data_IF_317825951954
#
_entry.id   IF_317825951954
#
_cell.length_a   1.000
_cell.length_b   1.000
_cell.length_c   1.000
_cell.angle_alpha   90.00
_cell.angle_beta   90.00
_cell.angle_gamma   90.00
#
_symmetry.space_group_name_H-M   'P 1'
#
loop_
_entity.id
_entity.type
_entity.pdbx_description
1 polymer ?
#
# COMPACT_ATOMS: atom_id res chain seq x y z
N UNK A 1 -30.85 -15.30 -17.78
CA UNK A 1 -31.01 -14.86 -16.36
C UNK A 1 -30.57 -13.27 -17.22
N UNK A 2 -30.00 -12.41 -16.03
CA UNK A 2 -29.76 -11.25 -15.87
C UNK A 2 -28.65 -10.56 -16.68
N UNK A 3 -27.29 -12.10 -16.75
CA UNK A 3 -26.41 -11.19 -17.36
C UNK A 3 -26.41 -12.34 -19.29
N UNK A 4 -27.52 -12.86 -19.59
CA UNK A 4 -27.97 -13.58 -20.45
C UNK A 4 -28.50 -12.26 -21.71
N UNK A 5 -29.16 -11.58 -20.84
CA UNK A 5 -29.56 -10.03 -21.96
C UNK A 5 -28.68 -9.26 -21.62
N UNK A 6 -27.65 -8.80 -21.13
CA UNK A 6 -27.09 -7.64 -20.75
C UNK A 6 -26.14 -7.64 -22.22
N UNK A 7 -26.39 -6.25 -22.56
CA UNK A 7 -25.69 -5.61 -23.61
C UNK A 7 -24.16 -4.59 -22.98
N UNK A 8 -23.44 -5.70 -23.08
CA UNK A 8 -21.69 -5.05 -22.97
C UNK A 8 -21.29 -4.25 -24.03
N UNK A 9 -21.70 -4.49 -25.41
CA UNK A 9 -21.51 -3.48 -26.03
C UNK A 9 -22.09 -2.25 -26.28
N UNK A 10 -23.10 -2.01 -25.52
CA UNK A 10 -23.89 -0.44 -25.18
C UNK A 10 -22.75 0.30 -25.01
N UNK A 11 -23.21 1.38 -25.48
CA UNK A 11 -22.56 3.10 -25.55
C UNK A 11 -22.88 3.45 -24.27
N UNK A 12 -23.71 3.69 -23.22
CA UNK A 12 -23.92 3.36 -21.82
C UNK A 12 -22.84 2.93 -21.15
N UNK A 13 -21.93 4.26 -20.17
CA UNK A 13 -20.51 3.95 -19.89
C UNK A 13 -20.61 3.20 -18.68
N UNK A 14 -21.92 2.94 -17.96
CA UNK A 14 -22.00 2.23 -16.77
C UNK A 14 -21.78 0.69 -17.14
N UNK A 15 -22.70 0.16 -18.35
CA UNK A 15 -22.88 -0.87 -19.26
C UNK A 15 -21.81 -1.48 -19.86
N UNK A 16 -21.55 -0.32 -20.87
CA UNK A 16 -19.70 -0.68 -21.56
C UNK A 16 -19.20 -1.32 -21.03
N UNK A 17 -18.75 -2.72 -21.74
CA UNK A 17 -17.44 -3.76 -21.27
C UNK A 17 -18.31 -4.21 -19.86
N UNK A 18 -18.68 -4.32 -19.46
CA UNK A 18 -19.60 -4.45 -18.05
C UNK A 18 -19.15 -3.74 -17.02
N UNK A 19 -18.87 -2.67 -16.60
CA UNK A 19 -18.01 -1.65 -15.86
C UNK A 19 -19.04 -1.97 -14.56
N UNK A 20 -20.35 -1.98 -14.59
CA UNK A 20 -21.24 -1.92 -13.30
C UNK A 20 -21.18 -3.16 -12.54
N UNK A 21 -20.79 -4.24 -13.15
CA UNK A 21 -20.21 -5.77 -12.67
C UNK A 21 -18.75 -5.48 -12.26
N UNK A 22 -17.84 -5.02 -12.66
CA UNK A 22 -16.53 -4.92 -11.98
C UNK A 22 -16.83 -3.85 -10.62
N UNK A 23 -17.33 -3.08 -10.91
CA UNK A 23 -17.42 -1.95 -10.04
C UNK A 23 -18.30 -2.82 -8.70
N UNK A 24 -18.97 -3.70 -8.95
CA UNK A 24 -19.57 -4.13 -7.39
C UNK A 24 -18.41 -5.35 -7.15
N UNK A 25 -18.14 -6.32 -8.10
CA UNK A 25 -17.28 -6.78 -7.66
C UNK A 25 -15.67 -6.66 -7.01
N UNK A 26 -15.40 -4.84 -7.47
CA UNK A 26 -13.92 -4.28 -6.73
C UNK A 26 -14.48 -3.96 -5.45
N UNK A 27 -15.94 -3.38 -5.32
CA UNK A 27 -16.86 -2.57 -3.99
C UNK A 27 -16.99 -3.81 -2.73
N UNK A 28 -17.52 -4.79 -3.73
CA UNK A 28 -17.36 -5.97 -2.18
C UNK A 28 -16.03 -6.63 -1.98
N UNK A 29 -15.07 -6.81 -3.01
CA UNK A 29 -13.05 -6.74 -2.19
C UNK A 29 -12.77 -5.30 -1.73
N UNK A 30 -13.23 -4.30 -1.56
CA UNK A 30 -12.93 -3.61 -0.07
C UNK A 30 -13.66 -3.71 0.98
N UNK A 31 -15.12 -4.00 0.79
CA UNK A 31 -15.76 -4.41 1.99
C UNK A 31 -15.22 -5.53 2.62
N UNK A 32 -14.37 -6.66 1.92
CA UNK A 32 -13.50 -7.62 2.54
C UNK A 32 -12.76 -7.14 3.08
N UNK A 33 -11.88 -6.19 3.14
CA UNK A 33 -11.06 -5.42 3.34
C UNK A 33 -11.26 -5.15 4.48
N UNK A 34 -12.15 -4.58 4.46
CA UNK A 34 -12.85 -3.52 5.63
C UNK A 34 -13.10 -4.35 6.55
N UNK A 35 -13.77 -5.42 6.46
CA UNK A 35 -13.97 -6.39 8.03
C UNK A 35 -12.52 -6.98 8.09
N UNK A 36 -11.82 -7.30 7.53
CA UNK A 36 -10.47 -7.31 7.75
C UNK A 36 -9.97 -6.93 8.95
N UNK A 37 -10.19 -5.39 8.91
CA UNK A 37 -9.05 -4.52 9.38
C UNK A 37 -9.99 -4.67 10.81
N UNK A 38 -11.21 -4.71 10.72
CA UNK A 38 -12.05 -4.75 12.13
C UNK A 38 -12.06 -5.98 12.94
N UNK A 39 -11.68 -7.08 11.76
CA UNK A 39 -11.34 -8.39 12.32
C UNK A 39 -9.80 -8.95 13.34
N UNK A 40 -8.97 -8.10 12.73
CA UNK A 40 -7.70 -7.98 13.05
C UNK A 40 -7.85 -7.37 14.44
N UNK A 41 -9.01 -5.98 14.40
CA UNK A 41 -8.89 -5.54 15.99
C UNK A 41 -9.33 -6.33 17.10
N UNK A 42 -10.27 -7.44 16.87
CA UNK A 42 -10.55 -8.13 17.95
C UNK A 42 -9.69 -8.95 18.77
N UNK A 43 -9.66 -9.65 19.91
CA UNK A 43 -8.70 -10.11 20.34
C UNK A 43 -8.21 -11.21 19.63
N UNK A 44 -7.24 -11.85 19.48
CA UNK A 44 -6.76 -12.78 18.36
C UNK A 44 -7.09 -14.22 19.39
N UNK A 45 -6.64 -14.77 20.56
CA UNK A 45 -7.76 -15.55 21.55
C UNK A 45 -8.94 -15.72 21.15
N UNK A 46 -9.56 -15.30 20.70
CA UNK A 46 -11.14 -15.38 20.27
C UNK A 46 -11.06 -15.60 18.71
N UNK A 47 -9.91 -16.06 18.07
CA UNK A 47 -10.18 -16.07 16.27
C UNK A 47 -9.94 -17.50 16.40
N UNK A 48 -10.00 -18.36 15.56
CA UNK A 48 -9.71 -19.36 14.55
C UNK A 48 -9.07 -18.99 13.16
N UNK A 49 -7.50 -19.79 13.14
CA UNK A 49 -7.32 -19.29 12.52
C UNK A 49 -7.91 -20.81 11.45
N UNK A 50 -8.50 -19.96 9.73
CA UNK A 50 -8.59 -21.03 8.84
C UNK A 50 -7.73 -22.17 8.51
N UNK A 51 -8.12 -23.18 8.15
CA UNK A 51 -7.20 -24.37 7.40
C UNK A 51 -6.86 -23.86 6.93
N UNK A 52 -5.19 -24.29 6.42
CA UNK A 52 -4.83 -23.81 5.63
C UNK A 52 -5.26 -24.42 4.16
N UNK A 53 -5.88 -23.36 2.80
CA UNK A 53 -6.01 -23.71 1.80
C UNK A 53 -5.18 -24.92 1.03
N UNK A 54 -5.55 -25.86 0.39
CA UNK A 54 -4.87 -27.03 -0.48
C UNK A 54 -4.11 -26.11 -1.37
N UNK A 55 -4.01 -24.93 -1.57
CA UNK A 55 -3.47 -23.85 -2.37
C UNK A 55 -2.03 -24.20 -2.06
N UNK A 56 -1.41 -24.50 -1.34
CA UNK A 56 0.30 -24.30 -0.76
C UNK A 56 0.54 -22.91 -0.57
N UNK A 57 -0.63 -21.86 0.22
CA UNK A 57 -0.60 -20.66 1.22
C UNK A 57 0.14 -21.00 2.66
N UNK A 58 1.24 -21.26 2.36
CA UNK A 58 2.45 -21.45 3.39
C UNK A 58 1.99 -20.87 5.05
N UNK A 59 1.06 -21.39 5.81
CA UNK A 59 1.36 -20.68 7.20
C UNK A 59 2.65 -20.07 7.64
N UNK A 60 2.88 -19.32 8.59
CA UNK A 60 3.57 -18.21 8.87
C UNK A 60 4.90 -18.88 8.98
N UNK A 61 5.03 -20.13 9.54
CA UNK A 61 6.04 -20.75 9.98
C UNK A 61 7.12 -21.30 8.86
N UNK A 62 6.15 -21.74 7.26
CA UNK A 62 7.21 -21.75 5.86
C UNK A 62 7.47 -20.87 5.54
N UNK A 63 7.59 -19.68 5.93
CA UNK A 63 8.15 -18.13 5.41
C UNK A 63 9.44 -18.09 5.82
N UNK A 64 9.86 -18.51 7.27
CA UNK A 64 10.51 -18.40 7.67
C UNK A 64 12.05 -19.30 6.58
N UNK A 65 11.77 -20.06 6.58
CA UNK A 65 12.61 -20.89 5.90
C UNK A 65 13.06 -21.09 4.49
N UNK A 66 11.85 -20.04 3.76
CA UNK A 66 11.89 -19.13 2.15
C UNK A 66 12.96 -18.11 2.67
N UNK A 67 12.58 -17.19 3.43
CA UNK A 67 12.72 -15.95 4.29
C UNK A 67 14.40 -16.15 4.31
N UNK A 68 14.46 -17.45 4.92
CA UNK A 68 16.17 -17.66 5.50
C UNK A 68 17.02 -17.78 3.86
N UNK A 69 16.40 -18.35 2.83
CA UNK A 69 17.06 -18.64 1.36
C UNK A 69 17.02 -17.15 0.65
N UNK A 70 15.75 -16.27 1.13
CA UNK A 70 15.61 -15.01 0.32
C UNK A 70 16.72 -13.95 0.49
N UNK A 71 17.00 -14.37 1.80
CA UNK A 71 18.12 -12.80 2.86
C UNK A 71 19.31 -13.26 2.10
N UNK A 72 19.35 -14.41 1.90
CA UNK A 72 21.28 -14.26 0.78
C UNK A 72 21.03 -13.84 -0.04
N UNK A 73 19.72 -13.03 -0.89
CA UNK A 73 19.54 -12.54 -1.78
C UNK A 73 19.34 -10.76 -1.85
N UNK A 74 18.80 -10.27 -0.84
CA UNK A 74 18.51 -9.13 -0.74
C UNK A 74 19.33 -8.92 0.85
N UNK A 75 20.36 -8.28 1.12
CA UNK A 75 20.68 -8.45 2.41
C UNK A 75 19.97 -6.77 2.63
N UNK A 76 19.93 -7.06 4.23
CA UNK A 76 19.59 -5.84 4.81
C UNK A 76 19.77 -4.06 4.28
N UNK A 77 21.24 -4.21 3.87
CA UNK A 77 21.87 -3.37 3.16
C UNK A 77 21.21 -2.74 2.06
N UNK A 78 20.59 -3.65 1.15
CA UNK A 78 19.98 -3.68 -0.40
C UNK A 78 18.56 -3.39 -0.17
N UNK A 79 17.61 -3.63 0.96
CA UNK A 79 16.73 -3.01 1.33
C UNK A 79 16.61 -2.01 1.64
N UNK A 80 17.16 -1.04 1.91
CA UNK A 80 17.54 0.63 2.62
C UNK A 80 18.18 1.26 1.27
N UNK A 81 17.81 0.44 0.36
CA UNK A 81 18.80 1.60 -1.04
C UNK A 81 17.28 2.16 -1.07
N UNK A 82 17.92 3.61 -1.94
CA UNK A 82 17.25 4.48 -2.17
C UNK A 82 17.17 4.49 -3.85
N UNK A 83 16.03 4.29 -4.85
CA UNK A 83 16.50 3.83 -6.23
C UNK A 83 15.94 5.40 -6.77
N UNK A 84 16.92 5.73 -7.61
CA UNK A 84 16.50 6.80 -8.56
C UNK A 84 15.38 6.95 -9.75
N UNK A 85 14.42 7.76 -9.77
CA UNK A 85 13.17 8.50 -10.43
C UNK A 85 13.98 9.37 -11.56
N UNK A 86 14.20 9.22 -12.52
CA UNK A 86 14.51 10.76 -13.25
C UNK A 86 13.53 11.79 -13.72
N UNK A 87 13.35 12.55 -13.91
CA UNK A 87 12.88 13.58 -14.30
C UNK A 87 12.13 13.37 -15.12
N UNK A 88 10.90 14.03 -15.52
CA UNK A 88 10.18 13.37 -17.05
C UNK A 88 9.00 13.59 -16.82
N UNK A 89 8.13 13.65 -17.75
CA UNK A 89 6.42 13.44 -18.11
C UNK A 89 6.41 11.96 -17.80
N UNK A 90 5.25 11.78 -17.55
CA UNK A 90 4.65 10.69 -17.61
C UNK A 90 2.97 10.36 -17.52
N UNK A 91 2.51 9.11 -17.72
CA UNK A 91 1.01 8.97 -17.82
C UNK A 91 0.85 8.88 -16.52
N UNK A 92 -0.49 9.52 -15.69
CA UNK A 92 -1.04 9.24 -14.09
C UNK A 92 -2.03 9.20 -14.55
N UNK A 93 -2.96 8.13 -13.89
CA UNK A 93 -4.14 7.78 -13.83
C UNK A 93 -4.21 6.49 -14.76
N UNK A 94 -5.15 5.93 -14.54
CA UNK A 94 -6.38 5.28 -15.42
C UNK A 94 -6.54 5.41 -17.30
N UNK A 95 -6.27 4.58 -18.04
CA UNK A 95 -7.05 4.53 -19.42
C UNK A 95 -7.90 4.19 -19.43
N UNK A 96 -8.67 4.39 -20.91
CA UNK A 96 -10.39 4.27 -20.76
C UNK A 96 -10.69 2.79 -20.61
N UNK A 97 -9.63 2.39 -20.97
CA UNK A 97 -9.67 0.64 -21.33
C UNK A 97 -9.71 -0.46 -20.66
N UNK A 98 -9.34 -0.47 -19.24
CA UNK A 98 -9.53 -0.75 -18.08
C UNK A 98 -10.30 -0.16 -16.88
N UNK A 99 -10.82 -1.31 -16.28
CA UNK A 99 -11.50 -0.87 -15.03
C UNK A 99 -10.84 0.08 -14.16
N UNK A 100 -11.04 1.21 -13.74
CA UNK A 100 -10.92 2.13 -12.63
C UNK A 100 -12.03 3.29 -11.97
N UNK A 101 -11.79 3.19 -10.99
CA UNK A 101 -12.30 4.20 -10.25
C UNK A 101 -12.64 5.47 -10.91
N UNK A 102 -13.54 6.37 -10.38
CA UNK A 102 -13.41 7.79 -10.97
C UNK A 102 -12.40 8.56 -10.48
N UNK A 103 -11.99 8.49 -9.38
CA UNK A 103 -10.69 8.85 -8.68
C UNK A 103 -9.54 8.78 -9.76
N UNK A 104 -9.32 8.04 -10.34
CA UNK A 104 -8.18 7.27 -10.91
C UNK A 104 -8.72 8.03 -12.37
N UNK A 105 -9.50 8.48 -12.56
CA UNK A 105 -9.65 8.86 -14.40
C UNK A 105 -9.62 10.41 -14.61
N UNK A 106 -9.15 10.75 -15.87
CA UNK A 106 -9.00 10.18 -16.62
C UNK A 106 -7.03 9.94 -16.77
N UNK A 107 -6.86 9.60 -17.48
CA UNK A 107 -4.81 9.48 -17.66
C UNK A 107 -5.04 10.95 -17.85
N UNK A 108 -3.55 11.41 -17.05
CA UNK A 108 -3.10 12.77 -17.61
C UNK A 108 -1.57 12.95 -17.81
N UNK A 109 -0.75 13.75 -18.55
CA UNK A 109 0.22 14.12 -18.77
C UNK A 109 0.83 14.99 -17.69
N UNK A 110 1.84 14.45 -16.77
CA UNK A 110 2.33 14.91 -15.60
C UNK A 110 3.67 15.01 -15.32
N UNK A 111 4.41 16.46 -15.26
CA UNK A 111 5.72 16.32 -15.09
C UNK A 111 6.39 15.76 -14.06
N UNK A 112 7.00 15.20 -13.19
CA UNK A 112 7.93 14.40 -12.00
C UNK A 112 9.48 15.03 -12.19
N UNK A 113 9.65 15.62 -11.26
CA UNK A 113 11.16 16.18 -11.05
C UNK A 113 11.94 14.81 -10.62
N UNK A 114 13.09 14.73 -10.44
CA UNK A 114 13.93 13.80 -10.47
C UNK A 114 14.26 13.46 -8.97
N UNK A 115 13.70 12.39 -7.97
CA UNK A 115 13.56 11.78 -6.57
C UNK A 115 13.92 10.93 -6.45
N UNK A 116 14.60 10.07 -5.48
CA UNK A 116 14.32 8.77 -5.08
C UNK A 116 13.14 8.37 -3.96
N UNK A 117 13.51 6.92 -4.28
CA UNK A 117 12.14 6.66 -3.35
C UNK A 117 12.80 5.05 -2.99
N UNK A 118 12.48 4.75 -1.88
CA UNK A 118 12.61 3.28 -1.01
C UNK A 118 12.81 2.26 -2.01
N UNK A 119 13.78 1.58 -1.84
CA UNK A 119 13.33 0.32 -2.61
C UNK A 119 12.10 -0.58 -2.27
N UNK A 120 12.08 -0.92 -0.59
CA UNK A 120 11.09 -1.43 -0.27
C UNK A 120 10.40 -0.52 0.63
N UNK A 121 9.06 -0.87 1.17
CA UNK A 121 8.72 -0.23 2.54
C UNK A 121 9.63 0.08 3.74
N UNK A 122 9.09 0.50 4.44
CA UNK A 122 9.71 1.10 6.22
C UNK A 122 9.68 0.02 6.55
N UNK A 123 10.73 -0.62 7.04
CA UNK A 123 10.78 -1.95 8.02
C UNK A 123 10.29 -1.47 9.71
N UNK A 124 9.61 -2.80 9.98
CA UNK A 124 9.22 -2.86 11.51
C UNK A 124 10.67 -2.60 12.80
N UNK A 125 12.13 -3.06 12.19
CA UNK A 125 13.11 -2.71 12.72
C UNK A 125 13.66 -1.17 12.69
N UNK A 126 13.50 -0.78 11.29
CA UNK A 126 13.32 0.88 11.07
C UNK A 126 12.76 1.47 12.32
N UNK A 127 11.33 1.63 11.49
CA UNK A 127 10.45 2.28 13.00
C UNK A 127 10.30 1.78 14.22
N UNK A 128 10.99 0.50 14.60
CA UNK A 128 11.26 0.47 16.12
C UNK A 128 12.68 1.59 16.43
N UNK A 129 13.97 1.46 15.99
CA UNK A 129 14.64 2.55 15.93
C UNK A 129 13.68 3.72 16.00
N UNK A 130 12.78 4.56 15.14
CA UNK A 130 12.26 5.92 15.74
C UNK A 130 11.95 5.87 16.53
N UNK A 131 10.79 4.62 17.06
CA UNK A 131 10.63 4.60 18.49
C UNK A 131 11.35 4.73 19.77
N UNK A 132 12.57 4.39 19.73
CA UNK A 132 13.62 3.99 20.66
C UNK A 132 14.13 5.24 21.00
N UNK A 133 14.35 6.09 19.83
CA UNK A 133 15.28 7.32 19.81
C UNK A 133 14.34 8.55 20.33
N UNK A 134 13.49 8.17 20.44
CA UNK A 134 12.62 9.36 21.30
C UNK A 134 11.95 9.76 20.15
N UNK A 135 11.61 9.10 18.79
CA UNK A 135 10.63 9.73 17.98
C UNK A 135 8.84 10.12 18.25
N UNK A 136 8.32 9.86 19.26
CA UNK A 136 7.09 10.13 20.06
C UNK A 136 7.44 11.03 20.76
N UNK A 137 8.23 11.44 21.67
CA UNK A 137 8.75 12.62 22.51
C UNK A 137 9.46 13.66 21.90
N UNK A 138 9.80 13.93 20.65
CA UNK A 138 10.42 14.80 20.03
C UNK A 138 10.07 15.47 18.62
N UNK A 139 9.34 16.50 19.42
CA UNK A 139 8.40 17.94 18.99
C UNK A 139 8.99 18.14 17.32
N UNK A 140 10.45 18.28 16.85
CA UNK A 140 10.57 18.53 15.98
C UNK A 140 10.21 17.70 14.78
N UNK A 141 10.01 16.38 14.80
CA UNK A 141 9.71 15.17 14.19
C UNK A 141 7.95 15.96 13.36
N UNK A 142 7.20 16.02 14.05
CA UNK A 142 5.95 16.67 14.04
C UNK A 142 5.62 17.40 13.52
N UNK A 143 4.55 17.80 12.42
CA UNK A 143 4.01 19.10 12.13
C UNK A 143 2.90 19.28 13.66
N UNK A 144 2.44 20.57 13.93
CA UNK A 144 1.22 20.79 14.35
C UNK A 144 -0.26 19.66 15.12
N UNK A 145 -0.14 19.60 13.68
CA UNK A 145 -1.94 18.60 13.52
C UNK A 145 -1.46 17.26 13.98
N UNK A 146 -0.70 16.67 13.72
CA UNK A 146 0.40 15.36 14.27
C UNK A 146 1.07 15.75 15.82
N UNK A 147 1.32 16.53 16.11
CA UNK A 147 1.46 16.72 17.36
C UNK A 147 0.45 16.74 18.68
N UNK A 148 -0.41 17.26 17.70
CA UNK A 148 -1.93 17.44 18.18
C UNK A 148 -2.34 15.90 18.83
N UNK A 149 -2.79 15.14 18.01
CA UNK A 149 -3.31 13.99 18.08
C UNK A 149 -2.42 12.84 18.70
N UNK A 150 -0.81 12.99 18.50
CA UNK A 150 -0.25 12.22 19.32
C UNK A 150 -0.41 12.70 20.52
N UNK A 151 -0.21 13.63 21.00
CA UNK A 151 -0.81 14.17 22.72
C UNK A 151 -2.03 13.06 22.92
N UNK A 152 -2.89 13.74 22.39
CA UNK A 152 -4.45 14.06 22.59
C UNK A 152 -4.62 11.99 22.69
N UNK A 153 -3.92 11.46 21.81
CA UNK A 153 -4.33 9.84 21.65
C UNK A 153 -3.12 9.17 22.47
N UNK A 154 -2.26 9.80 23.02
CA UNK A 154 -0.89 9.12 23.91
C UNK A 154 -0.57 8.12 22.95
N UNK A 155 -0.60 8.93 21.79
CA UNK A 155 0.56 7.68 20.74
C UNK A 155 2.38 7.39 21.30
N UNK A 156 2.82 6.27 21.60
CA UNK A 156 4.02 6.01 22.30
C UNK A 156 4.66 4.55 21.21
N UNK A 157 4.00 4.17 19.97
CA UNK A 157 3.98 2.61 19.00
C UNK A 157 3.02 3.08 18.21
N UNK A 158 3.32 2.33 17.40
CA UNK A 158 1.79 2.19 16.01
C UNK A 158 0.82 1.04 17.16
N UNK A 159 -0.08 1.38 15.79
CA UNK A 159 -1.32 0.63 16.31
C UNK A 159 -1.64 -0.69 17.11
N UNK A 160 -0.87 -1.59 16.03
CA UNK A 160 -0.65 -2.87 16.96
C UNK A 160 0.41 -3.51 17.62
N UNK A 161 1.21 -2.57 17.96
CA UNK A 161 2.61 -2.41 18.87
C UNK A 161 1.66 -2.75 20.37
N UNK A 162 2.91 -4.04 21.09
CA UNK A 162 3.04 -3.74 22.83
C UNK A 162 4.29 -3.83 23.00
N UNK A 163 4.27 -2.85 23.64
CA UNK A 163 6.01 -3.18 24.96
C UNK A 163 6.13 -4.34 25.66
N UNK A 164 6.87 -4.99 25.53
CA UNK A 164 7.14 -6.41 26.65
C UNK A 164 8.55 -6.80 26.42
N UNK A 165 9.37 -7.04 27.90
CA UNK A 165 10.34 -7.57 27.88
C UNK A 165 11.64 -6.79 27.22
N UNK A 166 11.23 -5.36 27.42
CA UNK A 166 12.53 -4.62 26.89
C UNK A 166 12.35 -4.12 25.18
N UNK A 167 11.95 -5.00 24.48
CA UNK A 167 11.40 -5.12 22.86
C UNK A 167 9.76 -4.56 22.88
N UNK A 168 9.37 -4.97 21.46
CA UNK A 168 8.20 -5.07 21.27
C UNK A 168 7.18 -6.29 20.62
N UNK A 169 6.12 -6.68 21.08
CA UNK A 169 5.39 -7.63 20.28
C UNK A 169 4.08 -6.75 19.41
N UNK A 170 3.84 -7.75 18.90
CA UNK A 170 2.82 -7.59 17.51
C UNK A 170 1.87 -7.87 17.39
N UNK A 171 0.17 -7.46 17.15
CA UNK A 171 -0.47 -8.34 17.03
C UNK A 171 -0.87 -8.08 15.97
N UNK A 172 -0.68 -9.68 15.40
CA UNK A 172 -1.12 -10.35 14.23
C UNK A 172 -2.74 -10.54 14.12
N UNK A 173 -2.81 -11.27 12.82
CA UNK A 173 -4.52 -11.72 12.65
C UNK A 173 -5.21 -12.85 13.90
N UNK A 174 -4.33 -13.85 13.54
CA UNK A 174 -4.83 -14.89 14.61
C UNK A 174 -3.94 -14.66 15.77
N UNK A 175 -2.78 -14.37 16.40
CA UNK A 175 -1.87 -14.15 17.59
C UNK A 175 -0.97 -13.10 17.85
N UNK A 176 -0.66 -12.87 18.65
CA UNK A 176 0.90 -12.05 18.99
C UNK A 176 1.50 -12.49 18.96
N UNK A 177 3.30 -11.64 18.26
CA UNK A 177 4.39 -12.48 18.47
C UNK A 177 5.33 -11.60 18.65
N UNK A 178 6.40 -11.74 18.94
CA UNK A 178 7.89 -11.01 18.61
C UNK A 178 7.78 -9.93 17.61
N UNK A 179 8.33 -8.98 17.86
CA UNK A 179 8.50 -8.09 16.78
C UNK A 179 9.22 -8.21 15.48
N UNK A 180 8.98 -8.84 14.08
CA UNK A 180 9.84 -9.70 13.18
C UNK A 180 10.50 -8.43 12.20
N UNK A 181 11.71 -7.69 12.57
CA UNK A 181 12.02 -6.36 12.44
C UNK A 181 12.33 -6.32 10.46
N UNK A 182 12.12 -7.19 9.90
CA UNK A 182 12.18 -7.06 8.47
C UNK A 182 10.87 -6.92 7.47
N UNK A 183 9.90 -7.04 8.92
CA UNK A 183 8.53 -6.93 7.89
C UNK A 183 8.04 -5.58 7.59
N UNK A 184 7.06 -4.85 6.90
CA UNK A 184 7.05 -3.64 6.20
C UNK A 184 5.88 -3.33 7.86
N UNK A 185 6.22 -1.96 8.23
CA UNK A 185 5.81 -1.70 9.32
C UNK A 185 3.90 -1.21 9.03
N UNK A 186 3.25 -1.66 9.92
CA UNK A 186 1.79 -1.49 10.00
C UNK A 186 1.05 -0.61 11.42
N UNK A 187 0.03 -0.27 10.76
CA UNK A 187 -0.58 -0.23 12.23
C UNK A 187 -0.41 1.96 12.29
N UNK A 188 0.22 2.71 11.44
CA UNK A 188 0.78 4.05 11.71
C UNK A 188 0.04 4.55 10.90
N UNK A 189 -0.43 5.72 11.58
CA UNK A 189 -0.89 6.80 10.86
C UNK A 189 0.00 7.63 9.89
N UNK A 190 -1.25 8.85 9.07
CA UNK A 190 -0.13 9.24 8.37
C UNK A 190 0.65 10.52 8.92
N UNK A 191 0.22 11.22 10.47
CA UNK A 191 1.05 11.56 10.96
C UNK A 191 2.57 11.19 11.51
N UNK A 192 2.49 9.54 12.34
CA UNK A 192 3.19 9.06 12.28
C UNK A 192 4.25 8.59 11.06
N UNK A 193 3.62 8.70 9.99
CA UNK A 193 4.63 7.86 8.59
C UNK A 193 5.41 9.22 8.13
N UNK A 194 5.11 10.50 8.22
CA UNK A 194 5.31 11.88 8.26
C UNK A 194 6.53 11.82 9.35
N UNK A 195 6.51 11.82 10.81
CA UNK A 195 7.18 12.14 11.56
C UNK A 195 8.66 10.88 11.40
N UNK A 196 8.32 9.71 10.80
CA UNK A 196 9.12 9.06 10.58
C UNK A 196 10.17 9.49 9.57
N UNK A 197 9.40 10.09 8.25
CA UNK A 197 9.72 10.23 7.00
C UNK A 197 10.81 12.09 7.36
N UNK A 198 10.70 12.65 8.20
CA UNK A 198 11.35 13.23 9.11
C UNK A 198 12.49 13.09 9.91
N UNK A 199 12.73 12.23 10.62
CA UNK A 199 13.42 11.59 11.65
C UNK A 199 14.42 10.91 10.66
N UNK A 200 14.04 10.25 9.55
CA UNK A 200 14.91 9.55 8.86
C UNK A 200 15.48 10.22 7.89
N UNK A 201 15.50 11.71 7.60
CA UNK A 201 16.20 12.74 6.67
C UNK A 201 15.49 12.80 5.53
N UNK A 202 14.28 11.90 5.55
CA UNK A 202 13.57 12.08 3.27
C UNK A 202 12.27 12.82 4.18
N UNK A 203 11.27 12.32 3.03
CA UNK A 203 9.80 12.67 3.12
C UNK A 203 8.71 11.56 2.55
N UNK A 204 7.74 12.38 2.60
CA UNK A 204 6.78 10.91 1.86
C UNK A 204 6.44 11.54 0.31
N UNK A 205 5.80 10.54 -0.55
CA UNK A 205 6.54 10.48 -1.91
C UNK A 205 4.80 11.44 -2.28
N UNK A 206 4.77 11.93 -3.30
CA UNK A 206 3.11 12.50 -4.21
C UNK A 206 3.00 11.42 -4.39
N UNK A 207 1.59 11.08 -5.06
CA UNK A 207 0.97 9.88 -5.47
C UNK A 207 1.44 10.49 -6.65
N UNK A 208 1.63 11.20 -7.54
CA UNK A 208 2.08 11.12 -8.98
C UNK A 208 3.72 10.47 -8.85
N UNK A 209 4.46 10.84 -7.99
CA UNK A 209 5.95 10.29 -7.79
C UNK A 209 5.61 9.13 -7.10
N UNK A 210 5.06 8.54 -6.44
CA UNK A 210 4.68 7.13 -6.07
C UNK A 210 4.47 6.16 -7.88
N UNK A 211 3.01 6.72 -8.26
CA UNK A 211 2.46 6.30 -9.27
C UNK A 211 3.94 5.97 -10.48
N UNK A 212 4.64 7.24 -10.71
CA UNK A 212 5.68 7.10 -11.55
C UNK A 212 6.32 5.82 -11.49
N UNK A 213 6.96 5.42 -9.84
CA UNK A 213 7.81 4.88 -9.51
C UNK A 213 7.40 3.33 -9.62
N UNK A 214 6.03 3.11 -9.46
CA UNK A 214 5.04 1.94 -9.48
C UNK A 214 5.15 1.30 -11.36
N UNK A 215 4.80 2.38 -11.76
CA UNK A 215 3.78 1.62 -13.32
C UNK A 215 4.76 2.26 -14.29
N UNK A 216 5.47 3.45 -14.61
CA UNK A 216 5.88 4.18 -15.02
C UNK A 216 7.28 3.26 -16.33
N UNK A 217 7.47 2.98 -17.21
CA UNK A 217 8.61 2.41 -18.25
C UNK A 217 8.74 3.31 -18.92
N UNK A 218 10.19 4.00 -17.99
CA UNK A 218 11.20 4.65 -19.08
C UNK A 218 12.16 4.73 -20.40
N UNK A 219 12.11 3.45 -20.49
CA UNK A 219 12.75 2.85 -21.62
C UNK A 219 11.89 2.32 -22.28
N UNK A 220 10.46 2.32 -22.42
CA UNK A 220 9.46 2.13 -23.37
C UNK A 220 8.52 3.40 -23.25
N UNK A 221 8.73 4.34 -23.16
CA UNK A 221 7.49 5.86 -22.70
C UNK A 221 6.49 5.27 -22.66
N UNK A 222 6.35 4.11 -21.67
CA UNK A 222 4.56 3.34 -21.43
C UNK A 222 4.74 3.48 -19.95
N UNK A 223 3.54 3.24 -19.89
CA UNK A 223 3.03 2.75 -18.54
C UNK A 223 2.39 1.21 -18.88
N UNK A 224 2.98 0.62 -17.79
CA UNK A 224 3.00 -0.56 -17.27
C UNK A 224 1.48 -0.54 -16.70
N UNK A 225 0.49 -2.24 -16.72
CA UNK A 225 -0.73 -2.53 -16.21
C UNK A 225 -0.16 -2.63 -14.73
N UNK A 226 0.76 -3.34 -14.49
CA UNK A 226 1.09 -3.76 -13.23
C UNK A 226 2.64 -3.38 -12.85
N UNK A 227 3.37 -3.42 -11.94
CA UNK A 227 4.59 -2.79 -11.70
C UNK A 227 5.88 -3.89 -12.39
N UNK A 228 5.67 -5.50 -12.81
CA UNK A 228 6.36 -5.95 -13.32
C UNK A 228 6.57 -6.31 -15.01
N UNK A 229 4.76 -5.56 -15.13
CA UNK A 229 4.15 -5.77 -16.43
C UNK A 229 3.09 -5.92 -16.69
N UNK A 230 2.34 -6.95 -17.24
CA UNK A 230 0.90 -6.88 -17.88
C UNK A 230 0.58 -8.15 -17.10
N UNK A 231 1.62 -8.98 -16.76
CA UNK A 231 1.00 -10.50 -16.62
C UNK A 231 -0.14 -9.94 -15.18
N UNK A 232 -0.86 -11.10 -15.19
CA UNK A 232 -1.74 -11.09 -14.18
C UNK A 232 -1.72 -11.21 -12.52
N UNK A 233 -1.40 -10.80 -11.77
CA UNK A 233 -1.05 -10.88 -9.56
C UNK A 233 -1.23 -12.56 -10.06
N UNK A 234 0.05 -12.83 -9.49
CA UNK A 234 0.06 -14.27 -8.40
C UNK A 234 1.36 -14.28 -7.81
N UNK A 235 1.17 -15.51 -6.58
CA UNK A 235 1.80 -15.48 -5.35
C UNK A 235 3.28 -15.56 -5.76
N UNK A 236 4.18 -15.38 -6.75
CA UNK A 236 5.21 -15.07 -6.79
C UNK A 236 5.68 -14.39 -7.07
N UNK A 237 4.36 -13.01 -7.55
CA UNK A 237 4.92 -11.45 -7.64
C UNK A 237 4.53 -10.51 -6.59
N UNK A 238 3.50 -10.79 -6.24
CA UNK A 238 3.27 -10.28 -5.10
C UNK A 238 2.85 -10.73 -3.83
N UNK A 239 2.30 -9.99 -2.41
CA UNK A 239 1.27 -10.64 -1.48
C UNK A 239 -0.16 -9.88 -1.31
N UNK A 240 -1.02 -10.44 -1.96
CA UNK A 240 -2.16 -10.22 -2.15
C UNK A 240 -3.86 -10.88 -2.24
N UNK A 241 -4.74 -10.09 -1.88
CA UNK A 241 -5.94 -11.43 -1.51
C UNK A 241 -5.73 -11.84 -0.33
N UNK A 242 -5.49 -11.52 0.84
CA UNK A 242 -5.19 -12.02 1.73
C UNK A 242 -4.72 -12.97 2.42
N UNK A 243 -4.45 -14.04 1.39
CA UNK A 243 -3.77 -15.34 1.44
C UNK A 243 -2.92 -15.46 2.75
N UNK A 244 -2.08 -14.74 3.32
CA UNK A 244 -0.91 -15.01 4.25
C UNK A 244 -1.58 -14.60 5.05
N UNK A 245 -2.57 -13.69 5.47
CA UNK A 245 -3.02 -13.24 6.61
C UNK A 245 -2.22 -12.06 7.71
N UNK A 246 -1.18 -11.98 6.88
CA UNK A 246 0.01 -10.61 7.24
C UNK A 246 0.82 -10.99 6.11
N UNK A 247 1.90 -9.66 6.59
CA UNK A 247 2.75 -9.55 5.47
C UNK A 247 4.13 -10.24 5.88
N UNK A 248 4.86 -10.80 4.42
CA UNK A 248 6.10 -11.38 4.37
C UNK A 248 7.06 -10.14 4.61
N UNK A 249 8.30 -10.55 4.95
CA UNK A 249 9.88 -9.98 4.85
C UNK A 249 9.37 -8.99 3.52
N UNK A 250 9.93 -7.76 3.25
CA UNK A 250 10.06 -6.88 2.61
C UNK A 250 11.03 -7.37 1.70
N UNK A 251 10.89 -7.52 0.12
CA UNK A 251 11.41 -7.49 -0.67
C UNK A 251 11.35 -8.85 -1.52
N UNK A 252 10.73 -9.99 -0.56
CA UNK A 252 10.47 -11.26 -0.64
C UNK A 252 10.05 -11.95 -2.16
N UNK A 253 9.82 -10.42 -3.19
CA UNK A 253 9.05 -10.71 -4.54
C UNK A 253 9.86 -9.83 -5.45
N UNK A 254 10.82 -10.51 -5.87
CA UNK A 254 11.90 -9.62 -6.78
C UNK A 254 11.37 -9.85 -7.76
N UNK A 255 10.81 -10.22 -8.63
CA UNK A 255 10.09 -10.80 -9.46
C UNK A 255 8.81 -9.33 -9.79
N UNK A 256 8.23 -9.04 -8.50
CA UNK A 256 7.10 -8.12 -8.67
C UNK A 256 7.67 -6.39 -8.89
N UNK A 257 8.91 -6.58 -9.25
CA UNK A 257 9.58 -5.18 -9.50
C UNK A 257 9.27 -4.12 -10.08
N UNK A 258 9.14 -2.62 -10.39
CA UNK A 258 9.09 -1.98 -11.01
C UNK A 258 9.88 -1.93 -12.11
N UNK A 259 9.72 -0.96 -12.89
CA UNK A 259 11.03 -0.52 -14.13
C UNK A 259 12.34 -0.39 -13.84
N UNK A 260 11.78 0.69 -12.28
CA UNK A 260 13.18 1.51 -11.68
C UNK A 260 13.34 0.29 -10.92
N UNK A 261 13.15 -0.97 -10.96
CA UNK A 261 13.70 -1.71 -9.70
C UNK A 261 12.94 -1.56 -8.10
N UNK A 262 11.80 -0.45 -7.71
CA UNK A 262 11.05 -0.52 -6.74
C UNK A 262 10.36 -2.35 -6.07
N UNK A 263 10.29 -2.41 -5.42
CA UNK A 263 9.56 -3.97 -4.83
C UNK A 263 8.30 -3.23 -3.60
N UNK A 264 7.68 -4.59 -3.95
CA UNK A 264 6.71 -4.23 -3.12
C UNK A 264 5.54 -2.82 -2.85
N UNK A 265 5.21 -2.72 -4.58
CA UNK A 265 4.65 -1.82 -5.15
C UNK A 265 3.30 -1.85 -5.14
N UNK A 266 2.89 -3.11 -5.15
CA UNK A 266 1.42 -3.89 -5.17
C UNK A 266 1.43 -4.77 -3.99
N UNK A 267 0.30 -4.85 -3.19
CA UNK A 267 0.34 -5.79 -2.22
C UNK A 267 0.97 -5.48 -0.93
N UNK A 268 1.12 -6.30 0.19
CA UNK A 268 1.53 -5.85 1.10
C UNK A 268 1.27 -5.04 1.94
N UNK A 269 1.50 -3.60 1.95
CA UNK A 269 0.50 -2.92 2.72
C UNK A 269 0.13 -1.25 2.00
N UNK A 270 -0.85 -0.52 2.68
CA UNK A 270 -0.74 0.62 1.52
C UNK A 270 0.09 1.56 1.88
N UNK A 271 0.52 2.29 1.93
CA UNK A 271 1.41 3.30 1.24
C UNK A 271 1.39 5.00 1.64
N UNK A 272 1.38 5.63 2.58
CA UNK A 272 0.66 6.68 2.81
C UNK A 272 1.99 7.66 1.72
N UNK A 273 1.29 8.59 0.74
CA UNK A 273 1.67 9.95 -0.04
C UNK A 273 1.36 11.20 0.81
N UNK A 274 1.86 12.03 0.74
CA UNK A 274 2.11 13.73 1.10
C UNK A 274 0.85 14.25 0.02
N UNK A 275 0.13 13.51 -0.95
CA UNK A 275 -0.78 14.07 -1.81
C UNK A 275 -2.12 13.69 -0.99
N UNK A 276 -3.02 15.23 -0.66
CA UNK A 276 -4.47 14.95 -0.27
C UNK A 276 -5.03 14.05 -1.08
N UNK A 277 -5.95 13.47 -0.70
CA UNK A 277 -6.76 12.56 -1.19
C UNK A 277 -7.99 13.42 -2.09
N UNK A 278 -8.17 13.63 -3.94
CA UNK A 278 -8.69 14.62 -4.17
C UNK A 278 -8.81 13.90 -5.74
N UNK A 279 -9.95 14.64 -6.89
CA UNK A 279 -10.08 14.51 -8.07
C UNK A 279 -8.85 15.05 -9.14
N UNK A 280 -8.62 14.17 -9.92
CA UNK A 280 -7.47 14.93 -10.82
C UNK A 280 -8.45 16.32 -11.68
N UNK A 281 -7.32 17.08 -12.45
CA UNK A 281 -7.91 18.00 -13.12
C UNK A 281 -8.83 17.79 -14.50
N UNK A 282 -9.95 18.06 -14.61
CA UNK A 282 -11.20 17.56 -14.96
C UNK A 282 -12.12 16.40 -14.94
N UNK A 283 -11.61 15.81 -13.35
CA UNK A 283 -12.52 14.82 -12.64
C UNK A 283 -14.12 15.53 -12.49
N UNK A 284 -15.14 13.87 -12.93
CA UNK A 284 -16.23 13.86 -13.41
C UNK A 284 -16.86 12.97 -12.26
N UNK A 285 -17.36 13.07 -11.38
CA UNK A 285 -18.00 12.06 -10.54
C UNK A 285 -18.55 10.63 -11.45
N UNK A 286 -18.63 9.61 -10.61
CA UNK A 286 -18.48 8.43 -11.11
C UNK A 286 -18.84 7.10 -10.52
N UNK A 287 -19.98 6.01 -10.48
CA UNK A 287 -21.55 6.36 -11.17
C UNK A 287 -22.54 7.52 -10.41
N UNK A 288 -21.61 7.94 -9.36
CA UNK A 288 -22.32 8.83 -8.62
C UNK A 288 -21.35 9.44 -7.36
N UNK A 289 -21.84 10.51 -7.19
CA UNK A 289 -20.68 11.60 -5.98
C UNK A 289 -20.64 10.67 -4.91
N UNK A 290 -20.79 10.42 -4.29
CA UNK A 290 -20.87 9.51 -2.98
C UNK A 290 -19.49 8.33 -3.28
N UNK A 291 -19.57 8.36 -3.82
CA UNK A 291 -18.11 7.12 -4.19
C UNK A 291 -16.88 7.82 -4.06
N UNK A 292 -16.57 8.86 -4.75
CA UNK A 292 -15.26 10.14 -4.79
C UNK A 292 -15.53 11.17 -4.32
N UNK A 293 -16.28 11.89 -4.52
CA UNK A 293 -16.55 13.27 -4.59
C UNK A 293 -16.30 13.93 -3.14
N UNK A 294 -17.44 13.52 -2.54
CA UNK A 294 -18.00 14.20 -1.33
C UNK A 294 -16.93 14.10 -0.13
N UNK A 295 -15.83 12.83 -0.14
CA UNK A 295 -14.71 12.51 0.58
C UNK A 295 -13.23 13.62 -0.43
N UNK A 296 -13.94 14.72 -0.87
CA UNK A 296 -12.45 15.51 -1.31
C UNK A 296 -12.67 16.65 0.07
N UNK A 297 -11.19 17.28 0.64
CA UNK A 297 -11.63 17.93 1.54
C UNK A 297 -10.26 18.59 1.63
N UNK A 298 -9.88 18.82 0.39
CA UNK A 298 -8.32 19.72 0.37
C UNK A 298 -7.28 18.67 1.41
N UNK A 299 -6.02 19.68 1.82
CA UNK A 299 -5.81 19.49 2.72
C UNK A 299 -5.73 18.45 4.01
N UNK A 300 -7.38 17.73 4.21
CA UNK A 300 -7.54 17.09 5.02
C UNK A 300 -7.76 15.65 5.03
N UNK A 301 -7.60 15.66 3.76
CA UNK A 301 -7.93 13.85 3.47
C UNK A 301 -7.01 13.39 2.95
N UNK A 302 -6.12 12.37 3.77
CA UNK A 302 -4.87 11.67 3.42
C UNK A 302 -5.28 11.09 2.77
N UNK A 303 -4.27 10.59 1.77
CA UNK A 303 -3.90 9.33 0.49
C UNK A 303 -3.52 8.61 1.02
N UNK A 304 -3.67 7.20 0.48
CA UNK A 304 -2.91 5.96 0.54
C UNK A 304 -2.94 5.20 -0.80
N UNK A 305 -1.81 4.59 -1.39
CA UNK A 305 -1.44 4.49 -2.53
C UNK A 305 -1.40 3.06 -2.00
N UNK A 306 -1.45 1.96 -3.07
CA UNK A 306 -0.75 0.09 -3.31
C UNK A 306 -1.39 -0.14 -4.52
N UNK A 307 -0.32 -0.45 -5.67
CA UNK A 307 -0.48 -0.68 -7.02
C UNK A 307 -2.11 -1.81 -6.87
N UNK A 308 -2.42 -1.94 -8.18
CA UNK A 308 -3.25 -2.85 -8.45
C UNK A 308 -2.15 -4.22 -9.35
#
# INVERSE_FOLDING_TARGET
GCLDEFDFDSNDPLKGGGYIFQLVLEHERQHQETLAYLFQLLDPTTKTRPLAQADGAMPHDGAREVASRASDALTTQTARDMVSIRAGAFLLGAARDSFAYDNERLAREVFVPEFRIARVPVTNGEFARFVTEGGYERREFWDEEGWSWREKENWTHPLYWRREGGGFVVRRMFDEAPLEEDHPVTGVSWYESEAYARFACKRLPTEAEWEKAASWDASNNAKRRFAWGDEEPSNALCNFGMRRWDTPPVGLFPAGASSYGCLDMTGNVWEWTSTPFGGFEGFEPFPYPEYSEVWFDGDRKRNRVSGR
#
